data_IF_111479927031
#
_entry.id   IF_111479927031
#
_cell.length_a   1.000
_cell.length_b   1.000
_cell.length_c   1.000
_cell.angle_alpha   90.00
_cell.angle_beta   90.00
_cell.angle_gamma   90.00
#
_symmetry.space_group_name_H-M   'P 1'
#
loop_
_entity.id
_entity.type
_entity.pdbx_description
1 polymer ?
#
# COMPACT_ATOMS: atom_id res chain seq x y z
N UNK A 1 -50.72 -5.34 -8.38
CA UNK A 1 -49.73 -5.95 -7.53
C UNK A 1 -49.43 -7.50 -7.45
N UNK A 2 -48.06 -7.45 -7.22
CA UNK A 2 -47.12 -6.60 -7.18
C UNK A 2 -46.13 -6.83 -8.21
N UNK A 3 -45.34 -5.43 -8.86
CA UNK A 3 -44.62 -5.07 -8.71
C UNK A 3 -42.76 -5.28 -7.24
N UNK A 4 -42.63 -5.86 -8.18
CA UNK A 4 -40.90 -6.01 -7.30
C UNK A 4 -40.23 -6.83 -8.37
N UNK A 5 -38.80 -6.39 -9.33
CA UNK A 5 -38.16 -6.08 -8.84
C UNK A 5 -37.11 -4.73 -9.48
N UNK A 6 -36.93 -4.03 -8.22
CA UNK A 6 -36.05 -2.52 -7.97
C UNK A 6 -35.04 -3.32 -8.70
N UNK A 7 -34.13 -3.00 -9.41
CA UNK A 7 -32.50 -2.78 -9.79
C UNK A 7 -32.15 -2.22 -8.69
N UNK A 8 -31.06 -3.09 -7.86
CA UNK A 8 -30.84 -2.78 -5.95
C UNK A 8 -29.78 -1.47 -6.65
N UNK A 9 -30.34 -0.37 -5.70
CA UNK A 9 -29.79 0.72 -6.18
C UNK A 9 -28.73 0.56 -4.65
N UNK A 10 -27.90 0.06 -4.92
CA UNK A 10 -26.35 0.16 -4.30
C UNK A 10 -26.05 1.67 -4.90
N UNK A 11 -26.69 2.77 -4.01
CA UNK A 11 -25.90 4.20 -4.15
C UNK A 11 -25.16 3.97 -2.36
N UNK A 12 -24.00 3.31 -2.30
CA UNK A 12 -23.73 3.87 -1.33
C UNK A 12 -22.87 4.72 -1.19
N UNK A 13 -23.60 5.83 -0.63
CA UNK A 13 -22.51 6.93 0.26
C UNK A 13 -21.43 7.95 -0.14
N UNK A 14 -21.30 7.85 -1.38
CA UNK A 14 -20.40 8.85 -1.90
C UNK A 14 -21.00 10.14 -2.59
N UNK A 15 -21.49 11.42 -2.32
CA UNK A 15 -21.75 12.40 -2.27
C UNK A 15 -21.17 13.02 -3.68
N UNK A 16 -19.78 12.57 -3.55
CA UNK A 16 -18.44 13.46 -4.36
C UNK A 16 -17.85 12.68 -5.22
N UNK A 17 -17.45 13.21 -6.72
CA UNK A 17 -16.36 12.51 -7.45
C UNK A 17 -15.20 12.38 -6.45
N UNK A 18 -14.38 11.23 -6.36
CA UNK A 18 -13.47 10.37 -5.50
C UNK A 18 -12.71 9.57 -6.05
N UNK A 19 -11.40 10.04 -5.99
CA UNK A 19 -10.51 8.74 -5.60
C UNK A 19 -10.06 8.43 -4.32
N UNK A 20 -10.25 6.41 -4.58
CA UNK A 20 -9.19 5.96 -3.37
C UNK A 20 -8.45 5.08 -4.09
N UNK A 21 -7.08 5.39 -3.46
CA UNK A 21 -5.64 4.81 -3.76
C UNK A 21 -4.98 3.87 -3.09
N UNK A 22 -4.28 2.93 -3.03
CA UNK A 22 -3.48 2.68 -2.69
C UNK A 22 -1.75 2.53 -3.45
N UNK A 23 -1.10 2.53 -2.73
CA UNK A 23 0.37 2.73 -3.46
C UNK A 23 1.19 2.06 -2.78
N UNK A 24 1.81 1.25 -3.26
CA UNK A 24 3.38 0.41 -2.42
C UNK A 24 4.50 -0.26 -3.74
N UNK A 25 5.69 0.13 -3.62
CA UNK A 25 6.87 0.12 -3.88
C UNK A 25 6.89 0.28 -5.53
N UNK A 26 6.66 1.51 -5.94
CA UNK A 26 6.64 2.14 -7.00
C UNK A 26 5.10 1.26 -7.98
N UNK A 27 4.94 0.74 -7.42
CA UNK A 27 3.19 0.43 -8.30
C UNK A 27 1.67 1.20 -7.27
N UNK A 28 1.23 1.67 -7.72
CA UNK A 28 -0.51 1.78 -7.13
C UNK A 28 -1.78 1.17 -8.06
N UNK A 29 -2.48 1.06 -7.07
CA UNK A 29 -4.37 0.65 -7.41
C UNK A 29 -5.08 1.63 -7.11
N UNK A 30 -5.95 2.37 -8.15
CA UNK A 30 -6.75 3.30 -7.77
C UNK A 30 -8.40 2.88 -8.01
N UNK A 31 -9.30 3.27 -7.67
CA UNK A 31 -10.72 3.37 -7.86
C UNK A 31 -11.40 4.60 -7.72
N UNK A 32 -11.90 5.16 -8.85
CA UNK A 32 -12.09 6.32 -9.52
C UNK A 32 -13.56 6.01 -9.56
N UNK A 33 -14.28 6.92 -8.61
CA UNK A 33 -16.05 7.24 -8.68
C UNK A 33 -16.16 8.15 -9.33
N UNK A 34 -16.26 8.82 -10.56
CA UNK A 34 -16.16 10.15 -10.74
C UNK A 34 -17.78 9.82 -11.46
N UNK A 35 -17.80 12.19 -12.12
CA UNK A 35 -18.66 12.26 -12.93
C UNK A 35 -18.21 12.72 -13.95
N UNK A 36 -18.43 12.56 -15.42
CA UNK A 36 -18.38 12.77 -16.50
C UNK A 36 -19.40 14.32 -17.08
N UNK A 37 -19.09 15.26 -17.46
CA UNK A 37 -19.69 16.43 -17.92
C UNK A 37 -19.33 16.66 -19.21
N UNK A 38 -20.65 16.57 -19.93
CA UNK A 38 -20.60 16.54 -21.87
C UNK A 38 -21.82 17.55 -22.05
N UNK A 39 -22.39 18.03 -21.16
CA UNK A 39 -24.13 19.19 -21.52
C UNK A 39 -24.71 18.33 -20.95
N UNK A 40 -24.19 17.10 -20.64
CA UNK A 40 -25.27 15.61 -19.70
C UNK A 40 -24.27 14.76 -18.71
N UNK A 41 -24.86 14.91 -17.67
CA UNK A 41 -23.83 14.08 -16.59
C UNK A 41 -23.63 12.82 -16.56
N UNK A 42 -23.07 11.70 -16.75
CA UNK A 42 -22.49 10.51 -16.90
C UNK A 42 -21.54 10.20 -15.43
N UNK A 43 -21.92 8.78 -15.15
CA UNK A 43 -21.49 7.93 -14.10
C UNK A 43 -20.06 7.40 -14.39
N UNK A 44 -18.78 7.40 -13.60
CA UNK A 44 -17.61 7.36 -14.10
C UNK A 44 -16.85 5.57 -13.14
N UNK A 45 -16.89 5.05 -13.64
CA UNK A 45 -16.32 4.07 -12.33
C UNK A 45 -15.32 3.74 -13.54
N UNK A 46 -13.82 3.78 -12.49
CA UNK A 46 -12.72 3.48 -13.06
C UNK A 46 -11.70 2.84 -12.67
N UNK A 47 -11.48 1.58 -12.90
CA UNK A 47 -10.02 1.07 -11.58
C UNK A 47 -8.78 1.28 -12.80
N UNK A 48 -7.50 1.11 -11.91
CA UNK A 48 -6.55 1.79 -12.42
C UNK A 48 -5.41 1.24 -11.90
N UNK A 49 -4.42 0.81 -12.48
CA UNK A 49 -2.85 0.26 -12.10
C UNK A 49 -1.70 1.54 -12.12
N UNK A 50 -1.21 1.60 -11.54
CA UNK A 50 0.47 2.69 -11.77
C UNK A 50 1.18 1.41 -11.74
N UNK A 51 2.45 1.60 -12.56
CA UNK A 51 3.83 1.90 -12.01
C UNK A 51 4.84 2.63 -12.64
N UNK A 52 6.23 2.88 -12.23
CA UNK A 52 6.76 3.21 -12.39
C UNK A 52 7.22 2.42 -13.77
N UNK A 53 7.80 3.76 -14.82
CA UNK A 53 8.24 3.34 -16.22
C UNK A 53 9.75 3.51 -16.57
N UNK A 54 10.14 4.89 -16.32
CA UNK A 54 11.63 5.24 -16.63
C UNK A 54 11.02 6.91 -16.32
N UNK A 55 12.85 7.47 -15.39
CA UNK A 55 12.81 8.85 -15.49
C UNK A 55 11.50 9.86 -14.35
N UNK A 56 10.95 10.71 -15.64
CA UNK A 56 9.46 11.07 -14.72
C UNK A 56 8.30 10.61 -14.96
N UNK A 57 8.38 9.31 -16.07
CA UNK A 57 7.36 8.64 -15.91
C UNK A 57 6.65 7.38 -15.73
N UNK A 58 5.57 7.51 -15.21
CA UNK A 58 4.87 6.38 -14.72
C UNK A 58 3.57 5.78 -15.98
N UNK A 59 3.58 4.65 -15.89
CA UNK A 59 2.44 3.80 -16.87
C UNK A 59 1.57 2.97 -15.75
N UNK A 60 0.33 3.28 -16.42
CA UNK A 60 -1.05 1.95 -15.84
C UNK A 60 -2.02 1.56 -16.91
N UNK A 61 -2.31 0.35 -16.23
CA UNK A 61 -3.42 -0.29 -16.88
C UNK A 61 -4.57 0.32 -16.31
N UNK A 62 -6.23 0.59 -17.01
CA UNK A 62 -6.99 0.81 -16.82
C UNK A 62 -8.53 -0.04 -17.14
N UNK A 63 -9.46 -0.39 -16.15
CA UNK A 63 -10.70 -0.96 -16.90
C UNK A 63 -11.88 0.36 -16.62
N UNK A 64 -12.55 0.65 -17.36
CA UNK A 64 -13.13 1.86 -17.62
C UNK A 64 -15.16 1.63 -18.11
N UNK A 65 -15.75 1.70 -17.06
CA UNK A 65 -16.97 1.94 -17.16
C UNK A 65 -17.36 3.40 -16.83
N UNK A 66 -18.58 4.00 -18.22
CA UNK A 66 -18.68 4.98 -18.29
C UNK A 66 -20.48 4.35 -18.87
N UNK A 67 -20.74 5.39 -17.54
CA UNK A 67 -22.54 5.29 -18.14
C UNK A 67 -23.18 6.18 -17.72
N UNK A 68 -24.13 6.93 -18.97
CA UNK A 68 -24.44 7.74 -19.24
C UNK A 68 -25.95 7.58 -19.28
N UNK A 69 -27.11 8.53 -18.73
CA UNK A 69 -28.21 8.70 -19.27
C UNK A 69 -28.80 9.86 -19.73
N UNK A 70 -29.05 9.59 -21.22
CA UNK A 70 -29.32 10.85 -21.63
C UNK A 70 -30.72 10.12 -22.62
N UNK A 71 -31.59 11.60 -21.88
CA UNK A 71 -32.72 11.13 -21.95
C UNK A 71 -33.69 10.01 -22.33
N UNK A 72 -33.22 8.69 -21.94
CA UNK A 72 -33.86 7.50 -21.68
C UNK A 72 -32.97 6.64 -22.53
N UNK A 73 -31.89 6.93 -23.34
CA UNK A 73 -31.04 6.33 -23.84
C UNK A 73 -29.83 6.10 -23.12
N UNK A 74 -29.74 4.66 -22.43
CA UNK A 74 -28.88 4.06 -21.66
C UNK A 74 -27.65 3.52 -22.50
N UNK A 75 -27.04 4.84 -22.44
CA UNK A 75 -25.58 4.37 -23.20
C UNK A 75 -24.46 4.07 -21.85
N UNK A 76 -23.35 3.10 -22.66
CA UNK A 76 -22.43 2.97 -21.42
C UNK A 76 -20.92 2.51 -22.59
N UNK A 77 -19.93 2.62 -21.75
CA UNK A 77 -18.58 2.66 -22.31
C UNK A 77 -17.82 1.59 -21.73
N UNK A 78 -17.78 0.43 -21.90
CA UNK A 78 -16.47 -0.78 -21.16
C UNK A 78 -15.19 -0.92 -22.06
N UNK A 79 -14.21 -0.31 -21.30
CA UNK A 79 -13.17 -0.48 -22.03
C UNK A 79 -11.75 -0.60 -21.19
N UNK A 80 -11.03 -1.63 -21.55
CA UNK A 80 -9.24 -1.51 -21.31
C UNK A 80 -8.78 -0.82 -21.88
N UNK A 81 -7.57 0.31 -20.95
CA UNK A 81 -6.93 1.11 -21.49
C UNK A 81 -5.39 1.12 -20.90
N UNK A 82 -4.76 1.57 -21.57
CA UNK A 82 -3.03 2.38 -20.86
C UNK A 82 -3.22 3.69 -21.08
N UNK A 83 -2.35 4.24 -19.73
CA UNK A 83 -2.28 5.62 -19.42
C UNK A 83 -1.06 5.68 -19.21
N UNK A 84 -0.09 6.78 -19.61
CA UNK A 84 1.23 7.19 -18.98
C UNK A 84 0.64 9.03 -18.21
N UNK A 85 1.86 9.18 -16.91
CA UNK A 85 1.88 10.14 -16.13
C UNK A 85 2.97 10.75 -16.35
N UNK A 86 3.32 12.24 -16.49
CA UNK A 86 4.59 12.39 -16.18
C UNK A 86 4.84 13.34 -15.17
N UNK A 87 5.50 13.24 -13.62
CA UNK A 87 5.84 14.08 -13.00
C UNK A 87 5.37 13.59 -11.32
N UNK A 88 4.37 12.53 -11.53
CA UNK A 88 3.63 12.31 -10.38
C UNK A 88 4.50 11.20 -8.95
N UNK A 89 4.44 12.09 -8.06
CA UNK A 89 5.20 11.02 -7.05
C UNK A 89 6.52 11.66 -6.39
N UNK A 90 7.19 12.56 -7.69
CA UNK A 90 8.26 13.05 -7.14
C UNK A 90 8.50 14.05 -5.46
N UNK A 91 7.83 14.57 -5.30
CA UNK A 91 7.90 15.77 -4.31
C UNK A 91 6.78 15.16 -3.42
N UNK A 92 6.57 16.26 -2.78
CA UNK A 92 5.95 16.03 -1.32
C UNK A 92 4.62 17.11 -1.70
N UNK A 93 4.75 17.73 -2.64
CA UNK A 93 3.79 18.66 -3.47
C UNK A 93 4.15 18.56 -5.24
N UNK A 94 3.55 17.52 -5.61
CA UNK A 94 3.81 17.19 -7.22
C UNK A 94 2.54 17.11 -8.00
N UNK A 95 2.76 18.37 -8.83
CA UNK A 95 1.76 18.46 -10.03
C UNK A 95 2.18 17.44 -11.01
N UNK A 96 1.30 16.20 -11.55
CA UNK A 96 1.41 15.84 -12.89
C UNK A 96 0.46 16.01 -13.68
N UNK A 97 1.00 15.40 -15.11
CA UNK A 97 0.34 15.41 -16.50
C UNK A 97 -0.26 13.83 -16.96
N UNK A 98 -1.52 13.62 -17.06
CA UNK A 98 -1.45 12.10 -18.20
C UNK A 98 -2.22 12.45 -19.21
N UNK A 99 -1.74 11.60 -19.59
CA UNK A 99 -2.41 10.61 -21.26
C UNK A 99 -3.00 9.20 -21.07
N UNK A 100 -3.74 8.69 -21.73
CA UNK A 100 -4.32 7.85 -21.68
C UNK A 100 -5.16 7.07 -23.10
N UNK A 101 -5.06 5.94 -23.41
CA UNK A 101 -5.82 5.54 -24.51
C UNK A 101 -6.50 4.31 -23.95
N UNK A 102 -8.32 4.25 -24.22
CA UNK A 102 -8.83 2.82 -23.72
C UNK A 102 -9.79 2.78 -25.40
N UNK A 103 -9.40 0.84 -25.29
CA UNK A 103 -10.01 0.82 -26.74
C UNK A 103 -11.48 -0.35 -25.54
N UNK A 104 -12.66 -0.10 -26.45
CA UNK A 104 -14.08 -0.63 -25.63
C UNK A 104 -15.21 -0.82 -26.40
N UNK A 105 -16.28 -1.19 -25.64
CA UNK A 105 -17.52 -1.69 -26.30
C UNK A 105 -17.85 -0.06 -26.08
N UNK A 106 -18.56 0.41 -26.94
CA UNK A 106 -19.54 1.82 -26.50
C UNK A 106 -21.25 0.60 -26.98
N UNK A 107 -21.78 0.79 -26.36
CA UNK A 107 -23.34 0.10 -26.06
C UNK A 107 -23.85 1.32 -25.83
N UNK A 108 -25.23 1.53 -27.15
CA UNK A 108 -26.36 2.26 -26.62
C UNK A 108 -27.41 1.07 -26.61
N UNK A 109 -28.93 1.64 -26.73
CA UNK A 109 -29.79 1.23 -26.25
C UNK A 109 -30.49 -0.48 -27.12
N UNK A 110 -29.50 -0.10 -28.54
CA UNK A 110 -29.91 -0.82 -29.67
C UNK A 110 -28.50 -1.87 -30.61
N UNK A 111 -27.58 -0.74 -30.24
CA UNK A 111 -25.99 -1.29 -30.92
C UNK A 111 -25.00 -1.35 -29.83
N UNK A 112 -23.94 -2.84 -30.38
CA UNK A 112 -22.36 -2.48 -29.38
C UNK A 112 -21.29 -2.12 -30.45
N UNK A 113 -20.31 -1.08 -30.09
CA UNK A 113 -19.74 -0.57 -31.30
C UNK A 113 -18.27 -0.64 -30.71
N UNK A 114 -17.13 -0.42 -31.39
CA UNK A 114 -15.95 -0.79 -30.92
C UNK A 114 -15.75 0.78 -31.33
N UNK A 115 -15.15 1.15 -29.69
CA UNK A 115 -14.91 2.66 -29.48
C UNK A 115 -13.23 2.61 -28.88
N UNK A 116 -12.95 3.65 -29.07
CA UNK A 116 -11.22 4.56 -28.57
C UNK A 116 -11.67 5.68 -27.58
N UNK A 117 -11.32 5.59 -26.58
CA UNK A 117 -11.33 6.51 -25.72
C UNK A 117 -9.74 7.06 -25.35
N UNK A 118 -9.72 8.59 -25.69
CA UNK A 118 -8.30 9.29 -25.44
C UNK A 118 -8.87 9.82 -24.24
N UNK A 119 -7.85 9.85 -23.44
CA UNK A 119 -8.06 11.14 -22.28
C UNK A 119 -6.39 11.62 -22.21
N UNK A 120 -6.64 13.13 -21.62
CA UNK A 120 -5.62 14.01 -21.45
C UNK A 120 -5.91 15.09 -20.27
N UNK A 121 -5.28 14.89 -19.60
CA UNK A 121 -5.23 15.84 -18.02
C UNK A 121 -4.19 16.24 -17.38
N UNK A 122 -4.54 16.72 -15.89
CA UNK A 122 -3.58 16.39 -15.12
C UNK A 122 -3.87 16.62 -13.57
N UNK A 123 -3.33 16.24 -12.74
CA UNK A 123 -3.20 16.06 -11.15
C UNK A 123 -2.68 16.94 -10.50
N UNK A 124 -3.00 17.52 -9.26
CA UNK A 124 -1.56 17.70 -7.94
C UNK A 124 -2.04 16.59 -6.94
N UNK A 125 -0.94 16.17 -6.38
CA UNK A 125 -0.67 15.09 -5.46
C UNK A 125 -0.15 15.73 -4.45
N UNK A 126 -0.69 15.78 -3.11
CA UNK A 126 0.15 16.28 -1.84
C UNK A 126 0.36 15.17 -0.75
N UNK A 127 1.22 14.67 -0.49
CA UNK A 127 1.76 13.27 0.12
C UNK A 127 1.69 14.40 1.71
N UNK A 128 0.93 14.67 2.52
CA UNK A 128 0.66 14.96 3.49
C UNK A 128 1.79 14.44 4.73
N UNK A 129 1.44 13.05 4.58
CA UNK A 129 2.15 11.73 5.03
C UNK A 129 3.10 11.28 4.21
N UNK A 130 3.81 10.27 4.50
CA UNK A 130 4.55 9.12 3.90
C UNK A 130 3.40 8.02 3.67
N UNK A 131 2.27 7.52 4.25
CA UNK A 131 1.71 7.02 4.14
C UNK A 131 0.47 7.56 3.68
N UNK A 132 0.12 8.96 3.31
CA UNK A 132 -1.48 9.59 2.97
C UNK A 132 -1.15 10.44 1.97
N UNK A 133 -1.83 10.70 0.84
CA UNK A 133 -1.74 11.69 -0.09
C UNK A 133 -3.31 11.74 -0.39
N UNK A 134 -3.39 12.94 -0.26
CA UNK A 134 -4.45 13.94 -1.00
C UNK A 134 -4.11 14.62 -2.50
N UNK A 135 -5.09 14.74 -2.96
CA UNK A 135 -4.82 15.30 -4.78
C UNK A 135 -6.42 15.59 -5.17
N UNK A 136 -5.99 15.83 -6.24
CA UNK A 136 -7.32 16.42 -6.99
C UNK A 136 -6.99 16.38 -8.82
N UNK A 137 -7.74 15.98 -9.20
CA UNK A 137 -7.14 15.01 -10.62
C UNK A 137 -8.08 15.79 -11.87
N UNK A 138 -8.15 16.44 -12.81
CA UNK A 138 -8.66 16.77 -13.69
C UNK A 138 -8.59 16.30 -15.46
N UNK A 139 -9.53 15.39 -15.47
CA UNK A 139 -9.54 14.60 -17.01
C UNK A 139 -10.50 15.52 -17.90
N UNK A 140 -10.04 15.48 -19.04
CA UNK A 140 -10.56 16.03 -20.46
C UNK A 140 -10.92 14.24 -20.87
N UNK A 141 -11.77 13.61 -21.64
CA UNK A 141 -11.81 12.55 -22.55
C UNK A 141 -12.73 13.07 -23.61
N UNK A 142 -12.04 12.34 -24.76
CA UNK A 142 -12.68 11.68 -26.02
C UNK A 142 -13.21 10.85 -26.58
N UNK A 143 -14.29 9.92 -26.31
CA UNK A 143 -14.29 9.31 -26.96
C UNK A 143 -15.42 9.19 -28.57
N UNK A 144 -14.50 8.05 -29.59
CA UNK A 144 -14.37 8.06 -31.06
C UNK A 144 -15.36 6.81 -31.53
N UNK A 145 -15.69 6.30 -32.15
CA UNK A 145 -16.55 4.93 -32.91
C UNK A 145 -15.43 4.99 -33.99
N UNK A 146 -14.10 4.24 -33.20
CA UNK A 146 -13.24 3.87 -33.89
C UNK A 146 -12.13 4.91 -34.04
N UNK A 147 -10.59 4.07 -34.33
CA UNK A 147 -9.19 4.55 -33.84
C UNK A 147 -8.84 5.45 -34.58
N UNK A 148 -10.10 6.75 -34.81
CA UNK A 148 -9.76 8.08 -35.73
C UNK A 148 -8.67 8.99 -35.16
N UNK A 149 -8.70 9.05 -33.98
CA UNK A 149 -7.81 9.76 -33.03
C UNK A 149 -8.18 11.41 -32.45
N UNK A 150 -7.33 12.22 -31.69
CA UNK A 150 -7.90 13.43 -30.81
C UNK A 150 -7.77 14.58 -32.34
N UNK A 151 -7.32 14.38 -33.48
CA UNK A 151 -7.56 15.49 -34.35
C UNK A 151 -8.35 15.19 -36.01
N UNK A 152 -9.09 14.05 -36.17
CA UNK A 152 -10.05 14.17 -36.49
C UNK A 152 -11.66 13.78 -36.03
N UNK A 153 -12.28 13.96 -35.08
CA UNK A 153 -13.61 13.44 -34.57
C UNK A 153 -14.32 13.29 -35.28
N UNK A 154 -15.20 12.56 -35.23
CA UNK A 154 -16.44 12.45 -36.08
C UNK A 154 -17.47 13.32 -35.21
N UNK A 155 -18.82 13.89 -36.07
CA UNK A 155 -19.48 14.33 -35.82
C UNK A 155 -20.50 13.84 -34.62
N UNK A 156 -20.29 12.04 -34.35
CA UNK A 156 -20.86 11.98 -33.08
C UNK A 156 -20.16 11.41 -31.76
N UNK A 157 -18.73 12.00 -32.03
CA UNK A 157 -18.09 11.83 -30.88
C UNK A 157 -18.05 12.72 -29.56
N UNK A 158 -17.91 11.89 -28.68
CA UNK A 158 -18.71 12.46 -27.28
C UNK A 158 -16.79 12.86 -26.24
N UNK A 159 -16.95 14.17 -26.05
CA UNK A 159 -16.22 15.04 -25.23
C UNK A 159 -16.52 15.36 -23.89
N UNK A 160 -15.47 14.89 -22.87
CA UNK A 160 -16.23 15.90 -21.68
C UNK A 160 -15.09 15.99 -20.27
N UNK A 161 -15.83 16.90 -19.84
CA UNK A 161 -14.39 16.71 -18.31
C UNK A 161 -14.82 16.02 -17.15
N UNK A 162 -13.94 15.75 -16.44
CA UNK A 162 -13.99 14.78 -14.92
C UNK A 162 -13.10 15.58 -14.14
N UNK A 163 -13.66 16.29 -12.91
CA UNK A 163 -12.92 16.30 -12.03
C UNK A 163 -13.19 15.63 -10.36
N UNK A 164 -12.18 14.72 -10.14
CA UNK A 164 -11.96 14.34 -8.77
C UNK A 164 -11.19 14.72 -7.58
N UNK A 165 -11.56 14.47 -6.17
CA UNK A 165 -10.89 14.50 -5.03
C UNK A 165 -10.34 13.05 -4.57
N UNK A 166 -9.22 12.78 -4.62
CA UNK A 166 -8.42 11.48 -4.40
C UNK A 166 -7.87 11.23 -2.59
N UNK A 167 -8.06 10.74 -1.60
CA UNK A 167 -7.38 9.96 -1.46
C UNK A 167 -6.84 9.00 -1.26
N UNK A 168 -5.39 9.02 -1.47
CA UNK A 168 -4.46 7.81 -1.53
C UNK A 168 -3.17 7.17 -0.01
N UNK A 169 -3.62 6.17 -0.13
CA UNK A 169 -2.73 5.44 1.20
C UNK A 169 -1.61 4.56 0.39
N UNK A 170 0.09 5.17 1.16
CA UNK A 170 0.80 4.22 0.93
C UNK A 170 0.52 2.85 1.73
N UNK A 171 0.79 2.04 1.03
CA UNK A 171 0.87 0.36 1.77
C UNK A 171 2.23 0.19 1.54
N UNK A 172 3.11 0.78 2.35
CA UNK A 172 4.55 0.52 2.84
C UNK A 172 5.05 -0.98 2.37
N UNK A 173 6.06 -0.55 1.16
CA UNK A 173 6.83 -1.26 0.86
C UNK A 173 7.91 -1.34 1.48
N UNK A 174 8.71 -1.95 1.68
CA UNK A 174 10.52 -2.68 2.18
C UNK A 174 11.13 -1.92 0.65
N UNK A 175 12.51 -1.76 1.03
CA UNK A 175 13.51 -1.99 0.51
C UNK A 175 13.50 -1.61 -1.40
N UNK A 176 14.55 -0.50 -1.51
CA UNK A 176 15.47 -1.37 -2.86
C UNK A 176 15.64 0.43 -3.58
N UNK A 177 16.95 1.32 -3.27
CA UNK A 177 18.16 1.48 -3.73
C UNK A 177 18.14 2.28 -4.91
N UNK A 178 19.37 3.83 -4.58
CA UNK A 178 19.36 4.17 -5.30
C UNK A 178 18.59 6.05 -5.64
N UNK A 179 19.07 7.07 -5.63
CA UNK A 179 20.41 7.71 -5.16
C UNK A 179 20.18 9.20 -5.49
N UNK A 180 20.54 10.24 -4.59
CA UNK A 180 21.18 11.43 -4.78
C UNK A 180 20.83 12.68 -4.02
N UNK A 181 21.87 12.86 -3.02
CA UNK A 181 22.06 14.49 -2.28
C UNK A 181 21.06 15.46 -2.19
N UNK A 182 20.85 15.64 -1.06
CA UNK A 182 20.55 17.15 -0.88
C UNK A 182 19.95 17.04 0.64
N UNK A 183 21.10 17.89 1.72
CA UNK A 183 21.14 18.06 3.11
C UNK A 183 19.12 18.66 3.82
N UNK A 184 19.71 17.93 4.62
CA UNK A 184 18.60 18.63 6.08
C UNK A 184 17.61 17.51 7.20
N UNK A 185 18.31 16.57 7.99
CA UNK A 185 18.05 15.68 8.61
C UNK A 185 18.67 14.77 8.86
N UNK A 186 19.01 14.44 10.84
CA UNK A 186 20.01 13.32 11.01
C UNK A 186 19.03 12.15 9.94
N UNK A 187 19.78 11.62 8.77
CA UNK A 187 18.70 10.52 7.88
C UNK A 187 18.56 9.26 8.87
N UNK A 188 17.75 8.35 8.77
CA UNK A 188 17.59 7.15 9.04
C UNK A 188 18.36 6.46 8.83
N UNK A 189 18.89 5.83 9.98
CA UNK A 189 19.80 4.88 9.33
C UNK A 189 19.79 3.80 8.56
N UNK A 190 20.37 3.26 7.01
CA UNK A 190 20.43 2.24 6.04
C UNK A 190 19.68 0.81 7.04
N UNK A 191 18.68 0.72 6.92
CA UNK A 191 18.12 -1.07 7.35
C UNK A 191 19.54 -2.13 7.89
N UNK A 192 19.05 -2.76 9.13
CA UNK A 192 20.26 -3.33 9.80
C UNK A 192 20.24 -4.40 9.12
N UNK A 193 21.39 -4.26 8.55
CA UNK A 193 21.61 -6.24 7.97
C UNK A 193 21.91 -6.78 8.95
N UNK A 194 21.48 -8.62 8.88
CA UNK A 194 21.40 -9.46 10.03
C UNK A 194 23.07 -8.97 10.61
N UNK A 195 23.42 -9.64 11.87
CA UNK A 195 24.22 -9.90 12.43
C UNK A 195 25.22 -10.17 11.88
N UNK A 196 26.54 -10.06 12.09
CA UNK A 196 27.50 -11.05 11.32
C UNK A 196 27.87 -12.33 12.24
N UNK A 197 27.54 -12.30 13.63
CA UNK A 197 27.75 -13.29 14.79
C UNK A 197 26.57 -13.57 15.27
N UNK A 198 26.29 -14.98 15.31
CA UNK A 198 25.26 -15.10 16.31
C UNK A 198 25.53 -15.70 17.14
N UNK A 199 25.96 -15.58 19.01
CA UNK A 199 26.44 -16.12 19.60
C UNK A 199 25.67 -16.99 20.89
N UNK A 200 25.91 -17.70 21.79
CA UNK A 200 24.64 -18.32 22.76
C UNK A 200 24.08 -19.57 21.98
N UNK A 201 23.38 -19.74 23.15
CA UNK A 201 22.09 -21.04 23.17
C UNK A 201 21.13 -21.35 22.06
N UNK A 202 20.42 -20.03 21.75
CA UNK A 202 19.71 -20.02 20.88
C UNK A 202 19.99 -19.66 19.28
N UNK A 203 21.10 -19.43 18.96
CA UNK A 203 21.63 -19.60 17.67
C UNK A 203 20.90 -19.90 16.59
N UNK A 204 20.36 -21.29 17.10
CA UNK A 204 19.38 -21.88 15.76
C UNK A 204 18.01 -21.30 16.05
N UNK A 205 17.78 -21.10 16.50
CA UNK A 205 16.26 -20.26 17.26
C UNK A 205 16.51 -18.88 16.30
N UNK A 206 17.42 -17.86 16.37
CA UNK A 206 18.26 -17.08 15.75
C UNK A 206 18.37 -16.94 14.53
N UNK A 207 19.26 -18.09 14.10
CA UNK A 207 19.18 -18.40 12.36
C UNK A 207 17.71 -18.35 11.94
N UNK A 208 16.80 -19.51 12.34
CA UNK A 208 15.73 -19.78 11.89
C UNK A 208 14.74 -18.46 11.60
N UNK A 209 14.54 -17.59 12.65
CA UNK A 209 14.03 -16.43 12.96
C UNK A 209 14.47 -15.09 11.36
N UNK A 210 15.96 -15.61 11.13
CA UNK A 210 16.91 -14.65 10.47
C UNK A 210 16.02 -14.86 8.69
N UNK A 211 15.75 -16.25 8.72
CA UNK A 211 15.84 -16.78 7.55
C UNK A 211 14.17 -16.28 7.29
N UNK A 212 13.60 -16.01 8.12
CA UNK A 212 12.02 -15.55 7.46
C UNK A 212 12.06 -13.89 7.01
N UNK A 213 13.68 -13.39 7.06
CA UNK A 213 13.11 -12.00 6.33
C UNK A 213 12.75 -11.51 5.33
N UNK A 214 11.90 -10.96 4.98
CA UNK A 214 10.77 -10.34 4.31
C UNK A 214 9.98 -10.89 3.63
N UNK A 215 9.87 -12.09 4.66
CA UNK A 215 8.42 -13.13 4.74
C UNK A 215 7.32 -11.99 5.26
N UNK A 216 5.87 -12.02 4.19
CA UNK A 216 4.92 -10.78 4.59
C UNK A 216 4.40 -11.16 5.89
N UNK A 217 3.91 -9.77 6.18
CA UNK A 217 3.12 -10.08 7.70
C UNK A 217 1.47 -10.13 7.21
N UNK A 218 0.81 -11.31 7.74
CA UNK A 218 -0.52 -11.59 8.05
C UNK A 218 -0.89 -12.13 9.01
N UNK A 219 -1.72 -10.85 9.92
CA UNK A 219 -2.55 -11.24 10.96
C UNK A 219 -3.06 -12.27 11.13
N UNK A 220 -2.53 -13.34 12.07
CA UNK A 220 -2.57 -14.87 12.72
C UNK A 220 -1.83 -15.54 11.88
N UNK A 221 -0.87 -15.53 11.17
CA UNK A 221 -0.07 -15.92 10.24
C UNK A 221 1.35 -16.62 11.37
N UNK A 222 1.66 -18.17 10.92
CA UNK A 222 2.47 -18.66 11.45
C UNK A 222 3.69 -19.20 11.14
N UNK A 223 3.59 -19.38 9.92
CA UNK A 223 4.28 -20.33 8.69
C UNK A 223 3.98 -20.10 7.23
N UNK A 224 4.36 -20.59 5.97
CA UNK A 224 4.79 -20.32 4.58
C UNK A 224 3.89 -19.13 4.22
N UNK A 225 2.96 -18.72 4.41
CA UNK A 225 2.39 -17.51 4.38
C UNK A 225 2.14 -16.26 4.47
N UNK A 226 2.64 -16.15 5.49
CA UNK A 226 3.28 -14.82 6.30
C UNK A 226 3.51 -14.95 7.97
N UNK A 227 3.49 -13.74 8.78
CA UNK A 227 3.77 -14.18 10.00
C UNK A 227 3.20 -13.05 10.65
N UNK A 228 2.82 -13.39 11.94
CA UNK A 228 2.36 -12.04 12.83
C UNK A 228 3.66 -11.60 13.60
N UNK A 229 3.21 -10.78 14.25
CA UNK A 229 4.68 -10.54 15.44
C UNK A 229 4.94 -11.83 16.05
N UNK A 230 3.95 -12.57 16.85
CA UNK A 230 3.85 -13.65 17.98
C UNK A 230 3.95 -15.37 17.16
N UNK A 231 3.44 -15.13 15.81
CA UNK A 231 3.38 -16.29 14.97
C UNK A 231 5.24 -16.41 14.38
N UNK A 232 5.84 -15.16 14.12
CA UNK A 232 7.15 -15.57 14.25
C UNK A 232 8.04 -15.95 14.79
N UNK A 233 8.00 -15.42 16.13
CA UNK A 233 8.43 -15.88 17.57
C UNK A 233 8.02 -17.52 17.92
N UNK A 234 7.00 -17.94 17.94
CA UNK A 234 6.19 -19.32 17.80
C UNK A 234 6.88 -19.96 17.04
N UNK A 235 7.27 -19.76 15.81
CA UNK A 235 7.34 -20.75 14.79
C UNK A 235 8.60 -20.97 14.87
N UNK A 236 9.82 -19.54 14.92
CA UNK A 236 11.55 -19.66 15.05
C UNK A 236 11.45 -21.00 16.53
N UNK A 237 10.94 -20.60 17.35
CA UNK A 237 11.05 -21.45 18.47
C UNK A 237 11.12 -22.64 18.21
N UNK A 238 9.59 -22.92 18.06
CA UNK A 238 8.76 -24.48 17.26
C UNK A 238 9.31 -25.05 16.67
N UNK A 239 10.47 -24.76 15.78
CA UNK A 239 11.36 -24.94 14.91
C UNK A 239 12.34 -26.00 15.30
N UNK A 240 12.52 -25.64 16.63
CA UNK A 240 13.90 -26.26 17.84
C UNK A 240 13.27 -27.09 18.69
N UNK A 241 11.31 -27.41 19.12
CA UNK A 241 10.76 -28.34 19.88
C UNK A 241 10.51 -27.87 20.55
N UNK A 242 10.96 -26.26 21.03
CA UNK A 242 10.08 -25.40 22.41
C UNK A 242 8.78 -24.68 21.76
N UNK A 243 7.92 -24.98 22.54
CA UNK A 243 6.62 -24.75 22.69
C UNK A 243 6.02 -23.33 22.58
N UNK A 244 6.15 -22.08 22.65
CA UNK A 244 5.33 -21.28 22.89
C UNK A 244 4.32 -20.63 22.80
N UNK A 245 3.47 -19.80 23.58
CA UNK A 245 2.04 -19.60 23.45
C UNK A 245 1.47 -19.03 22.11
N UNK A 246 0.39 -19.11 21.76
CA UNK A 246 0.14 -18.09 20.44
C UNK A 246 0.20 -16.55 20.45
N UNK A 247 -0.35 -16.12 21.95
CA UNK A 247 -0.72 -14.47 21.72
C UNK A 247 0.54 -13.89 22.27
N UNK A 248 1.04 -12.71 22.04
CA UNK A 248 2.23 -11.86 22.64
C UNK A 248 1.98 -11.63 23.78
N UNK A 249 0.66 -11.26 24.37
CA UNK A 249 0.35 -11.19 26.04
C UNK A 249 0.94 -12.27 26.86
N UNK A 250 0.71 -13.61 26.10
CA UNK A 250 0.92 -14.90 26.83
C UNK A 250 2.93 -15.24 26.42
N UNK A 251 2.99 -15.13 25.50
CA UNK A 251 4.57 -14.91 25.57
C UNK A 251 5.32 -14.14 26.42
N UNK A 252 4.78 -12.87 27.05
CA UNK A 252 5.18 -12.17 27.72
C UNK A 252 5.43 -12.60 29.14
N UNK A 253 4.67 -14.09 29.76
CA UNK A 253 4.93 -14.66 30.77
C UNK A 253 5.41 -15.87 30.42
N UNK A 254 6.30 -15.95 29.22
CA UNK A 254 7.12 -17.51 28.60
C UNK A 254 8.76 -16.52 29.21
N UNK A 255 9.45 -18.88 30.00
CA UNK A 255 10.71 -18.21 30.43
C UNK A 255 11.12 -17.35 31.74
N UNK A 256 12.72 -16.74 32.07
CA UNK A 256 12.41 -15.58 32.63
C UNK A 256 12.78 -14.46 32.43
N UNK A 257 12.22 -13.59 33.45
CA UNK A 257 12.67 -12.17 33.23
C UNK A 257 13.76 -11.61 32.72
N UNK A 258 14.08 -10.99 32.10
CA UNK A 258 15.82 -10.08 31.66
C UNK A 258 15.36 -8.75 32.28
N UNK A 259 16.14 -7.82 32.95
CA UNK A 259 16.22 -6.83 33.09
C UNK A 259 16.12 -6.09 31.88
N UNK A 260 15.29 -4.67 31.40
CA UNK A 260 15.02 -4.24 30.26
C UNK A 260 16.21 -2.83 30.28
N UNK A 261 17.55 -3.21 30.00
CA UNK A 261 18.75 -2.77 29.84
C UNK A 261 19.41 -3.67 28.68
N UNK A 262 20.10 -2.75 27.17
CA UNK A 262 20.26 -3.24 26.59
C UNK A 262 21.55 -4.43 26.70
N UNK A 263 22.17 -4.01 27.86
CA UNK A 263 23.19 -5.00 27.86
C UNK A 263 22.91 -6.19 28.56
N UNK A 264 21.83 -6.36 29.24
CA UNK A 264 21.59 -7.57 29.67
C UNK A 264 20.96 -8.41 28.26
N UNK A 265 20.14 -7.93 27.48
CA UNK A 265 20.19 -8.75 26.21
C UNK A 265 20.66 -9.84 25.30
N UNK A 266 20.25 -10.98 25.20
CA UNK A 266 21.02 -12.14 24.53
C UNK A 266 20.31 -12.73 23.52
N UNK A 267 20.97 -12.73 22.30
CA UNK A 267 20.31 -13.15 21.13
C UNK A 267 19.65 -14.25 21.22
N UNK A 268 17.83 -14.54 20.80
CA UNK A 268 16.89 -15.61 21.51
C UNK A 268 16.01 -14.64 22.24
N UNK A 269 16.41 -13.41 23.32
CA UNK A 269 15.78 -12.88 23.71
C UNK A 269 14.29 -12.68 23.57
N UNK A 270 13.00 -12.58 23.69
CA UNK A 270 11.95 -12.11 23.32
C UNK A 270 11.78 -11.12 23.73
N UNK A 271 11.62 -9.48 22.93
CA UNK A 271 11.37 -8.20 23.57
C UNK A 271 10.13 -8.16 23.29
N UNK A 272 9.61 -7.50 24.16
CA UNK A 272 8.11 -7.15 24.72
C UNK A 272 8.05 -5.87 24.45
N UNK A 273 6.74 -5.47 23.34
CA UNK A 273 6.71 -4.11 23.15
C UNK A 273 5.32 -3.64 22.80
N UNK A 274 5.14 -2.10 23.27
CA UNK A 274 3.32 -1.57 23.02
C UNK A 274 3.48 -1.06 21.75
N UNK A 275 2.26 -0.75 21.24
CA UNK A 275 1.73 0.32 20.30
C UNK A 275 1.62 1.31 20.80
N UNK A 276 1.68 1.54 22.13
CA UNK A 276 1.92 3.13 22.48
C UNK A 276 2.87 2.65 23.92
N UNK A 277 3.49 4.39 23.90
CA UNK A 277 4.11 4.41 24.93
C UNK A 277 3.47 3.75 26.49
N UNK A 278 4.09 3.73 27.22
CA UNK A 278 3.48 3.07 28.83
C UNK A 278 2.54 2.26 28.87
N UNK A 279 1.99 1.59 27.76
CA UNK A 279 0.89 0.63 27.25
C UNK A 279 1.39 -0.80 27.66
N UNK A 280 0.61 -1.71 28.00
CA UNK A 280 0.51 -3.19 28.11
C UNK A 280 1.52 -3.90 27.15
N UNK A 281 1.66 -4.73 26.62
CA UNK A 281 2.38 -5.80 25.62
C UNK A 281 1.34 -6.33 24.46
N UNK A 282 1.62 -5.49 23.56
CA UNK A 282 0.87 -5.82 22.22
C UNK A 282 1.51 -6.20 20.98
N UNK A 283 3.18 -6.16 21.07
CA UNK A 283 3.82 -7.00 20.06
C UNK A 283 5.04 -7.35 20.80
N UNK A 284 5.52 -8.30 19.64
CA UNK A 284 7.00 -9.30 20.38
C UNK A 284 7.85 -8.99 18.87
N UNK A 285 9.51 -9.14 19.27
CA UNK A 285 10.40 -9.37 18.64
C UNK A 285 11.64 -9.99 19.35
N UNK A 286 12.12 -10.48 18.64
CA UNK A 286 12.97 -11.08 18.90
C UNK A 286 14.50 -10.48 18.74
N UNK A 287 15.56 -10.56 20.12
CA UNK A 287 16.51 -9.72 19.88
C UNK A 287 17.92 -10.37 19.65
N UNK A 288 18.95 -10.39 18.46
CA UNK A 288 19.35 -11.12 17.43
C UNK A 288 21.23 -10.50 17.40
N UNK A 289 21.12 -9.57 18.67
CA UNK A 289 22.65 -9.09 18.64
C UNK A 289 22.95 -7.79 18.06
N UNK A 290 23.77 -7.06 18.29
CA UNK A 290 24.39 -5.66 17.26
C UNK A 290 23.72 -4.69 17.25
N UNK A 291 22.64 -4.43 18.77
CA UNK A 291 21.41 -3.49 18.88
C UNK A 291 19.97 -4.25 18.19
N UNK A 292 20.01 -5.46 17.70
CA UNK A 292 18.84 -5.24 16.48
C UNK A 292 18.01 -6.72 16.79
N UNK A 293 16.50 -6.22 16.16
CA UNK A 293 15.78 -7.46 16.46
C UNK A 293 15.11 -7.51 15.15
N UNK A 294 14.83 -8.73 15.02
CA UNK A 294 13.41 -9.33 14.37
C UNK A 294 12.38 -9.74 14.57
N UNK A 295 11.66 -8.86 13.92
CA UNK A 295 9.98 -9.07 14.25
C UNK A 295 8.99 -8.74 12.97
N UNK A 296 7.89 -9.22 12.72
CA UNK A 296 6.94 -9.55 11.87
C UNK A 296 6.22 -8.33 12.23
N UNK A 297 6.76 -7.23 11.55
CA UNK A 297 5.36 -5.73 11.70
C UNK A 297 4.55 -5.54 10.12
N UNK A 298 3.87 -4.44 10.24
CA UNK A 298 3.19 -4.00 8.57
C UNK A 298 4.22 -4.28 7.77
N UNK A 299 5.11 -4.05 7.64
CA UNK A 299 6.24 -4.52 6.30
C UNK A 299 6.50 -5.36 6.20
N UNK A 300 6.16 -6.94 6.95
CA UNK A 300 6.55 -8.40 7.26
C UNK A 300 7.73 -8.54 7.90
N UNK A 301 8.35 -9.29 7.85
CA UNK A 301 9.60 -9.73 8.84
C UNK A 301 10.65 -9.04 8.24
N UNK A 302 11.58 -8.22 9.23
CA UNK A 302 12.29 -7.16 9.15
C UNK A 302 13.06 -7.08 10.38
N UNK A 303 14.27 -6.56 10.05
CA UNK A 303 15.36 -5.97 11.42
C UNK A 303 15.65 -4.69 11.61
N UNK A 304 14.86 -4.36 13.03
CA UNK A 304 14.99 -2.86 13.86
C UNK A 304 16.20 -2.87 14.92
N UNK A 305 16.19 -1.91 14.92
CA UNK A 305 17.39 -1.24 16.15
C UNK A 305 17.13 -0.66 17.34
N UNK A 306 17.85 -1.05 18.13
CA UNK A 306 17.28 -0.58 19.85
C UNK A 306 18.55 0.53 19.86
N UNK A 307 18.71 1.75 19.34
CA UNK A 307 19.71 2.58 19.24
C UNK A 307 18.60 3.85 19.00
N UNK A 308 19.08 4.50 20.49
CA UNK A 308 18.45 6.07 20.95
C UNK A 308 18.97 6.98 19.51
N UNK A 309 20.07 6.90 18.83
CA UNK A 309 20.44 7.73 17.89
C UNK A 309 20.21 7.29 16.25
N UNK A 310 19.13 6.49 16.24
CA UNK A 310 18.26 5.76 14.86
C UNK A 310 16.71 6.85 14.84
N UNK A 311 16.57 7.10 14.54
CA UNK A 311 14.80 7.27 14.45
C UNK A 311 13.73 6.42 14.41
N UNK A 312 14.01 5.33 14.06
CA UNK A 312 13.08 3.94 14.29
C UNK A 312 13.92 3.53 15.84
N UNK A 313 14.94 3.54 16.08
CA UNK A 313 15.38 2.57 17.13
C UNK A 313 14.69 3.61 18.48
N UNK A 314 14.79 4.86 18.13
CA UNK A 314 14.44 5.48 19.77
C UNK A 314 12.19 5.08 19.94
N UNK A 315 11.66 5.52 18.54
CA UNK A 315 10.80 4.86 18.14
C UNK A 315 10.17 3.26 19.08
N UNK A 316 11.54 2.23 19.05
CA UNK A 316 11.07 1.21 19.82
C UNK A 316 11.81 1.17 20.78
N UNK A 317 12.70 1.95 21.60
CA UNK A 317 12.78 2.00 23.08
C UNK A 317 11.75 3.27 23.66
N UNK A 318 11.01 4.18 23.09
CA UNK A 318 10.06 4.44 23.56
C UNK A 318 8.59 3.43 24.16
N UNK A 319 8.81 2.37 23.34
CA UNK A 319 7.97 1.04 23.13
C UNK A 319 8.01 -0.07 23.92
N UNK A 320 9.80 0.33 24.31
CA UNK A 320 10.30 -1.23 25.15
C UNK A 320 9.48 -1.46 26.33
N UNK A 321 8.52 -2.87 26.44
CA UNK A 321 8.22 -3.02 27.75
C UNK A 321 8.86 -3.89 28.94
N UNK A 322 9.69 -4.74 28.38
CA UNK A 322 11.04 -5.68 28.92
C UNK A 322 11.52 -6.66 28.00
N UNK A 323 11.91 -7.86 28.37
CA UNK A 323 12.11 -8.94 28.01
C UNK A 323 12.04 -10.05 28.20
N UNK A 324 11.89 -11.61 27.93
CA UNK A 324 12.21 -12.54 28.35
C UNK A 324 12.70 -13.91 27.52
N UNK A 325 13.57 -14.57 28.05
CA UNK A 325 14.77 -15.18 28.21
C UNK A 325 14.09 -16.54 28.51
N UNK A 326 13.91 -17.82 27.40
CA UNK A 326 13.50 -18.89 27.45
C UNK A 326 14.33 -19.95 26.86
N UNK A 327 15.48 -19.49 26.45
CA UNK A 327 16.92 -20.54 26.60
C UNK A 327 17.72 -19.70 27.26
N UNK A 328 18.21 -20.07 28.59
CA UNK A 328 19.22 -19.76 29.31
C UNK A 328 20.71 -19.58 28.90
#
# INVERSE_FOLDING_TARGET
MPRLIKPWRLAPFLVFPATLGAQGGGRGLELHLGRWYNGNRAEVYEFRTTARLSGPFTHGFGLALLVNDTLGRRRAFYGLGYEMQAGRGRATLGPYALAGLALGLSTDTSTQELAAQWTLGGGLEWRALSWLALGGELRYRLEDRGPRGFWNPRHDARSGVSATLGVSFGLGRGAGGRGGSGNGAPGDLPPPLPPVTISGNASEVVQTALESLGTPYIWGGTADNGFDCSGLIQYAYGQHGIRLPRMSRDQARSGAEVPPVIDALRPGDILLLSARPGAGVTHVGMYVGELKFIHSSNRGVKLSRLDPQDPEGAYWLDRWVGARRVIP
#
